data_IF_691647084054
#
_entry.id   IF_691647084054
#
_cell.length_a   1.000
_cell.length_b   1.000
_cell.length_c   1.000
_cell.angle_alpha   90.00
_cell.angle_beta   90.00
_cell.angle_gamma   90.00
#
_symmetry.space_group_name_H-M   'P 1'
#
loop_
_entity.id
_entity.type
_entity.pdbx_description
1 polymer ?
#
# COMPACT_ATOMS: atom_id res chain seq x y z
N UNK A 1 3.36 8.11 -62.35
CA UNK A 1 3.75 9.16 -61.49
C UNK A 1 2.64 8.73 -60.08
N UNK A 2 3.67 7.99 -59.74
CA UNK A 2 2.66 7.44 -58.28
C UNK A 2 3.64 8.50 -57.08
N UNK A 3 2.55 9.06 -56.52
CA UNK A 3 2.63 9.95 -55.21
C UNK A 3 2.26 8.89 -54.33
N UNK A 4 3.58 8.89 -53.12
CA UNK A 4 3.81 8.41 -52.42
C UNK A 4 3.37 9.44 -51.27
N UNK A 5 2.17 9.39 -50.22
CA UNK A 5 1.27 9.63 -49.23
C UNK A 5 2.28 9.08 -47.66
N UNK A 6 3.63 9.79 -47.70
CA UNK A 6 3.71 9.20 -46.04
C UNK A 6 2.72 9.65 -45.08
N UNK A 7 2.37 9.12 -44.39
CA UNK A 7 1.47 9.37 -42.71
C UNK A 7 2.60 9.30 -41.63
N UNK A 8 2.74 10.23 -41.05
CA UNK A 8 3.53 10.35 -40.29
C UNK A 8 2.42 9.95 -39.04
N UNK A 9 3.08 9.00 -38.49
CA UNK A 9 2.27 8.20 -37.12
C UNK A 9 2.99 8.96 -36.40
N UNK A 10 2.14 9.88 -35.25
CA UNK A 10 2.61 10.23 -33.68
C UNK A 10 2.58 8.97 -33.04
N UNK A 11 3.09 8.36 -32.41
CA UNK A 11 3.23 7.08 -32.02
C UNK A 11 3.42 7.74 -30.52
N UNK A 12 1.86 8.05 -29.86
CA UNK A 12 2.12 8.48 -28.45
C UNK A 12 2.02 6.37 -27.94
N UNK A 13 2.51 5.62 -27.02
CA UNK A 13 2.62 4.76 -26.71
C UNK A 13 1.59 4.33 -25.54
N UNK A 14 0.88 3.76 -25.90
CA UNK A 14 -0.31 3.52 -25.20
C UNK A 14 0.08 1.94 -24.30
N UNK A 15 0.45 2.13 -23.61
CA UNK A 15 0.82 1.18 -22.28
C UNK A 15 -0.18 -0.22 -22.63
N UNK A 16 0.48 -1.47 -22.90
CA UNK A 16 -0.67 -1.99 -23.35
C UNK A 16 -1.37 -3.08 -21.70
N UNK A 17 -2.22 -2.23 -21.91
CA UNK A 17 -3.19 -2.89 -20.03
C UNK A 17 -3.57 -4.14 -20.59
N UNK A 18 -3.73 -5.25 -19.97
CA UNK A 18 -4.36 -6.53 -20.30
C UNK A 18 -5.33 -6.30 -20.91
N UNK A 19 -5.80 -6.79 -21.82
CA UNK A 19 -6.94 -6.98 -23.03
C UNK A 19 -8.01 -7.50 -22.36
N UNK A 20 -9.16 -6.44 -21.65
CA UNK A 20 -10.31 -6.41 -20.77
C UNK A 20 -10.17 -5.64 -19.59
N UNK A 21 -9.19 -4.94 -18.83
CA UNK A 21 -9.34 -4.51 -18.12
C UNK A 21 -9.70 -2.81 -18.48
N UNK A 22 -10.87 -2.21 -18.24
CA UNK A 22 -11.18 -0.94 -18.44
C UNK A 22 -10.31 0.07 -17.43
N UNK A 23 -10.31 1.58 -18.10
CA UNK A 23 -9.69 1.99 -18.18
C UNK A 23 -10.83 3.32 -17.35
N UNK A 24 -10.68 3.32 -16.30
CA UNK A 24 -11.62 4.38 -15.21
C UNK A 24 -10.95 5.70 -14.98
N UNK A 25 -11.43 6.41 -15.98
CA UNK A 25 -11.06 7.97 -16.47
C UNK A 25 -12.15 8.72 -15.17
N UNK A 26 -11.77 10.48 -15.22
CA UNK A 26 -12.07 11.02 -14.67
C UNK A 26 -13.75 11.63 -15.24
N UNK A 27 -15.14 11.25 -14.60
CA UNK A 27 -16.53 11.28 -15.15
C UNK A 27 -16.40 12.93 -15.64
N UNK A 28 -16.96 12.67 -16.96
CA UNK A 28 -17.72 14.11 -17.45
C UNK A 28 -19.17 14.69 -16.95
N UNK A 29 -19.39 14.11 -15.62
CA UNK A 29 -20.99 14.71 -15.57
C UNK A 29 -21.14 15.79 -15.07
N UNK A 30 -22.37 16.60 -15.81
CA UNK A 30 -22.98 17.51 -15.44
C UNK A 30 -23.51 17.83 -14.22
N UNK A 31 -23.11 18.30 -13.04
CA UNK A 31 -24.23 18.65 -11.44
C UNK A 31 -24.77 19.50 -11.97
N UNK A 32 -25.91 19.43 -12.22
CA UNK A 32 -27.16 20.51 -11.85
C UNK A 32 -27.58 21.03 -10.64
N UNK A 33 -27.22 22.44 -10.25
CA UNK A 33 -27.85 22.65 -9.28
C UNK A 33 -26.67 22.71 -8.11
N UNK A 34 -27.41 22.55 -6.48
CA UNK A 34 -26.55 23.06 -5.55
C UNK A 34 -26.59 21.59 -4.47
N UNK A 35 -27.05 20.85 -4.85
CA UNK A 35 -27.54 19.41 -4.36
C UNK A 35 -26.94 17.98 -4.80
N UNK A 36 -26.05 17.68 -3.40
CA UNK A 36 -25.08 16.47 -3.80
C UNK A 36 -26.22 15.39 -4.31
N UNK A 37 -26.09 14.58 -5.20
CA UNK A 37 -26.98 13.33 -5.77
C UNK A 37 -25.77 11.85 -5.85
N UNK A 38 -26.43 11.14 -5.38
CA UNK A 38 -25.64 10.03 -5.63
C UNK A 38 -24.35 9.79 -7.12
N UNK A 39 -25.11 10.37 -8.31
CA UNK A 39 -23.97 10.45 -9.07
C UNK A 39 -22.94 11.45 -8.92
N UNK A 40 -23.34 12.52 -8.58
CA UNK A 40 -22.02 13.51 -8.13
C UNK A 40 -21.48 12.94 -7.44
N UNK A 41 -22.01 12.21 -6.08
CA UNK A 41 -20.90 11.79 -5.54
C UNK A 41 -19.67 10.81 -6.06
N UNK A 42 -20.34 10.13 -6.60
CA UNK A 42 -19.30 8.84 -7.34
C UNK A 42 -18.43 9.06 -8.32
N UNK A 43 -19.53 10.35 -8.95
CA UNK A 43 -18.61 11.14 -10.08
C UNK A 43 -17.17 11.59 -9.69
N UNK A 44 -17.35 11.98 -8.50
CA UNK A 44 -15.54 13.11 -7.25
C UNK A 44 -14.94 11.85 -7.84
N UNK A 45 -13.02 12.30 -8.09
CA UNK A 45 -12.24 11.97 -7.71
C UNK A 45 -11.77 12.00 -6.24
N UNK A 46 -11.37 10.64 -5.55
CA UNK A 46 -10.75 10.63 -4.33
C UNK A 46 -9.65 11.07 -4.31
N UNK A 47 -8.79 11.94 -3.29
CA UNK A 47 -7.44 12.09 -3.38
C UNK A 47 -6.77 11.37 -2.26
N UNK A 48 -5.97 10.35 -2.35
CA UNK A 48 -5.56 9.82 -1.41
C UNK A 48 -3.70 10.02 -1.26
N UNK A 49 -2.86 8.85 -0.95
CA UNK A 49 -1.77 9.61 -0.43
C UNK A 49 -0.54 10.40 -0.92
N UNK A 50 0.03 11.44 -0.23
CA UNK A 50 0.34 12.46 -0.64
C UNK A 50 1.46 12.75 -0.02
N UNK A 51 2.45 13.42 -1.00
CA UNK A 51 3.83 12.87 -0.52
C UNK A 51 4.62 14.31 -1.32
N UNK A 52 5.88 15.26 -0.26
CA UNK A 52 6.19 16.25 -0.83
C UNK A 52 7.54 15.97 -1.03
N UNK A 53 8.59 16.73 -2.32
CA UNK A 53 9.50 16.02 -2.78
C UNK A 53 10.54 16.76 -1.54
N UNK A 54 11.91 16.37 -1.68
CA UNK A 54 12.69 16.74 -0.62
C UNK A 54 12.97 18.23 -0.84
N UNK A 55 12.84 18.53 -1.95
CA UNK A 55 13.08 20.28 -1.51
C UNK A 55 12.02 20.96 -2.07
N UNK A 56 10.98 20.62 -1.20
CA UNK A 56 9.93 21.25 -1.21
C UNK A 56 9.08 21.99 -2.50
N UNK A 57 9.54 21.43 -3.69
CA UNK A 57 9.00 22.52 -4.71
C UNK A 57 7.87 21.26 -5.26
N UNK A 58 7.43 20.08 -5.05
CA UNK A 58 7.01 19.61 -6.15
C UNK A 58 5.89 18.49 -4.92
N UNK A 59 4.38 18.32 -5.30
CA UNK A 59 3.82 17.10 -4.71
C UNK A 59 3.00 16.24 -5.51
N UNK A 60 3.43 15.03 -4.85
CA UNK A 60 2.93 13.71 -5.53
C UNK A 60 1.55 13.32 -4.61
N UNK A 61 0.82 13.00 -5.89
CA UNK A 61 -0.52 12.37 -4.82
C UNK A 61 -1.09 11.69 -5.50
N UNK A 62 -2.27 11.17 -5.58
CA UNK A 62 -2.98 9.95 -6.18
C UNK A 62 -4.62 10.14 -5.82
N UNK A 63 -4.84 9.64 -7.41
CA UNK A 63 -6.33 10.19 -7.27
C UNK A 63 -7.25 9.11 -7.67
N UNK A 64 -8.65 8.55 -6.93
CA UNK A 64 -8.76 7.45 -7.31
C UNK A 64 -10.33 7.88 -7.96
N UNK A 65 -10.75 7.37 -9.15
CA UNK A 65 -12.00 7.63 -9.70
C UNK A 65 -12.92 6.12 -9.98
N UNK A 66 -14.02 6.10 -10.16
CA UNK A 66 -14.92 5.03 -9.84
C UNK A 66 -15.91 5.08 -10.81
N UNK A 67 -16.31 3.77 -10.94
CA UNK A 67 -17.24 3.66 -12.61
C UNK A 67 -18.65 2.52 -11.77
N UNK A 68 -19.74 3.15 -11.64
CA UNK A 68 -20.62 2.65 -10.99
C UNK A 68 -20.97 1.39 -11.96
N UNK A 69 -21.12 1.45 -13.34
CA UNK A 69 -21.38 0.67 -14.01
C UNK A 69 -20.84 -0.90 -14.27
N UNK A 70 -19.52 0.00 -13.99
CA UNK A 70 -18.35 -1.36 -14.32
C UNK A 70 -18.21 -2.06 -12.34
N UNK A 71 -18.94 -1.52 -10.86
CA UNK A 71 -18.72 -1.63 -10.02
C UNK A 71 -16.81 -1.76 -9.71
N UNK A 72 -16.13 -0.93 -10.59
CA UNK A 72 -14.95 -1.17 -10.35
C UNK A 72 -14.38 0.71 -10.18
N UNK A 73 -13.18 0.85 -9.68
CA UNK A 73 -11.96 1.80 -9.63
C UNK A 73 -10.74 1.72 -10.49
N UNK A 74 -9.80 3.13 -10.75
CA UNK A 74 -8.48 3.12 -10.51
C UNK A 74 -8.28 3.83 -9.82
N UNK A 75 -6.77 4.08 -9.89
CA UNK A 75 -5.72 4.97 -8.92
C UNK A 75 -4.89 5.35 -9.99
N UNK A 76 -4.67 6.75 -10.07
CA UNK A 76 -4.12 7.50 -11.09
C UNK A 76 -2.74 8.64 -10.03
N UNK A 77 -1.34 8.66 -10.31
CA UNK A 77 -0.42 9.73 -10.05
C UNK A 77 -0.91 10.70 -10.54
N UNK A 78 -0.55 11.75 -10.13
CA UNK A 78 -0.12 13.23 -10.17
C UNK A 78 0.73 13.98 -9.69
N UNK A 79 1.41 14.61 -10.29
CA UNK A 79 2.50 15.63 -9.62
C UNK A 79 1.96 16.92 -10.14
N UNK A 80 2.33 18.37 -9.17
CA UNK A 80 1.91 20.00 -9.20
C UNK A 80 3.14 19.98 -8.41
N UNK A 81 3.22 21.67 -8.65
CA UNK A 81 4.08 22.40 -7.97
C UNK A 81 3.53 22.77 -6.31
N UNK A 82 4.32 22.86 -5.32
CA UNK A 82 3.78 23.47 -4.59
C UNK A 82 2.93 24.86 -4.04
N UNK A 83 3.02 25.33 -5.19
CA UNK A 83 2.44 26.51 -5.36
C UNK A 83 0.97 26.70 -6.02
N UNK A 84 0.58 25.16 -6.50
CA UNK A 84 -1.10 25.04 -6.73
C UNK A 84 -0.82 24.78 -8.35
N UNK A 85 0.31 25.20 -9.40
CA UNK A 85 0.39 25.28 -10.47
C UNK A 85 0.96 23.94 -10.95
N UNK A 86 1.32 23.62 -12.50
CA UNK A 86 1.76 23.05 -13.35
C UNK A 86 1.40 21.12 -12.69
N UNK A 87 -0.40 20.73 -12.25
CA UNK A 87 -0.93 20.13 -11.85
C UNK A 87 -1.03 19.12 -13.03
N UNK A 88 -0.37 17.50 -13.09
CA UNK A 88 -0.43 16.82 -14.48
C UNK A 88 -0.87 15.11 -13.73
N UNK A 89 -1.75 15.30 -14.88
CA UNK A 89 -1.47 12.80 -14.41
C UNK A 89 -0.70 12.81 -14.78
N UNK A 90 0.41 11.67 -14.49
CA UNK A 90 1.40 11.34 -15.05
C UNK A 90 1.24 10.12 -15.65
N UNK A 91 0.31 8.95 -14.46
CA UNK A 91 -0.19 8.00 -14.82
C UNK A 91 -1.90 7.88 -15.62
N UNK A 92 -1.73 6.50 -16.69
CA UNK A 92 -3.06 6.42 -17.61
C UNK A 92 -3.50 5.19 -17.27
N UNK A 93 -3.26 4.19 -16.23
CA UNK A 93 -3.44 2.92 -16.59
C UNK A 93 -4.85 2.05 -15.99
N UNK A 94 -5.19 1.01 -15.88
CA UNK A 94 -6.62 0.36 -15.29
C UNK A 94 -5.94 -0.15 -13.59
N UNK A 95 -4.82 -0.09 -13.34
CA UNK A 95 -4.11 -0.57 -12.32
C UNK A 95 -4.79 0.20 -10.70
N UNK A 96 -4.07 0.45 -9.65
CA UNK A 96 -4.13 0.73 -8.12
C UNK A 96 -2.99 1.69 -8.31
N UNK A 97 -2.66 2.40 -8.49
CA UNK A 97 -1.49 3.40 -7.85
C UNK A 97 -1.58 3.81 -6.71
N UNK A 98 -1.18 3.44 -5.71
CA UNK A 98 -1.10 3.58 -4.35
C UNK A 98 0.02 3.62 -3.59
N UNK A 99 0.34 4.38 -2.54
CA UNK A 99 1.21 4.93 -1.85
C UNK A 99 2.35 5.09 -2.09
N UNK A 100 2.53 6.53 -2.83
CA UNK A 100 3.11 7.50 -3.71
C UNK A 100 4.41 7.62 -3.01
N UNK A 101 5.60 7.84 -3.02
CA UNK A 101 6.50 8.59 -2.30
C UNK A 101 7.37 8.84 -3.06
N UNK A 102 8.46 9.88 -3.04
CA UNK A 102 9.31 10.25 -3.39
C UNK A 102 10.59 9.66 -2.72
N UNK A 103 11.48 9.48 -3.88
CA UNK A 103 12.57 8.57 -3.29
C UNK A 103 13.86 9.26 -3.90
N UNK A 104 15.01 8.37 -4.40
CA UNK A 104 15.86 9.19 -4.73
C UNK A 104 16.64 10.12 -4.50
N UNK A 105 16.45 11.00 -3.34
CA UNK A 105 16.59 12.16 -2.95
C UNK A 105 15.84 13.32 -4.02
N UNK A 106 14.48 12.82 -4.09
CA UNK A 106 13.59 13.55 -5.11
C UNK A 106 13.76 13.47 -7.15
N UNK A 107 14.26 12.31 -7.31
CA UNK A 107 14.73 12.12 -8.61
C UNK A 107 13.82 11.25 -9.67
N UNK A 108 13.42 10.73 -8.12
CA UNK A 108 11.89 9.36 -8.78
C UNK A 108 10.84 9.88 -7.53
N UNK A 109 9.76 8.74 -8.19
CA UNK A 109 8.58 8.65 -7.41
C UNK A 109 8.61 7.12 -7.07
N UNK A 110 8.10 6.57 -5.83
CA UNK A 110 7.96 5.03 -5.68
C UNK A 110 6.40 5.12 -5.25
N UNK A 111 5.67 3.59 -6.04
CA UNK A 111 4.43 3.52 -5.43
C UNK A 111 4.18 2.22 -5.86
N UNK A 112 2.87 1.40 -5.02
CA UNK A 112 2.42 0.26 -5.26
C UNK A 112 1.27 0.14 -6.39
N UNK A 113 1.66 -0.93 -7.13
CA UNK A 113 0.97 -1.45 -8.49
C UNK A 113 0.47 -2.64 -8.30
N UNK A 114 -0.72 -2.90 -8.58
CA UNK A 114 -1.48 -4.22 -9.42
C UNK A 114 -1.16 -4.45 -10.50
N UNK A 115 -0.40 -3.81 -10.99
CA UNK A 115 0.03 -4.66 -12.57
C UNK A 115 1.12 -5.92 -12.69
N UNK A 116 0.16 -6.84 -13.49
CA UNK A 116 0.89 -8.23 -13.29
C UNK A 116 -0.08 -8.83 -12.11
N UNK A 117 -1.31 -8.44 -11.73
CA UNK A 117 -1.60 -9.46 -11.36
C UNK A 117 -1.58 -9.32 -9.79
N UNK A 118 -1.01 -8.76 -8.80
CA UNK A 118 -0.70 -8.68 -7.32
C UNK A 118 0.30 -7.51 -7.37
N UNK A 119 -0.10 -6.68 -6.06
CA UNK A 119 0.44 -5.74 -5.35
C UNK A 119 2.04 -5.40 -5.17
N UNK A 120 2.84 -4.72 -6.11
CA UNK A 120 4.16 -4.80 -6.15
C UNK A 120 4.62 -3.05 -6.02
N UNK A 121 5.97 -2.93 -5.93
CA UNK A 121 6.84 -1.83 -5.54
C UNK A 121 7.11 -1.50 -7.27
N UNK A 122 7.05 -0.41 -7.77
CA UNK A 122 7.29 0.16 -8.46
C UNK A 122 7.98 1.19 -8.85
N UNK A 123 9.00 1.94 -9.68
CA UNK A 123 9.62 3.54 -9.50
C UNK A 123 8.88 4.11 -11.08
N UNK A 124 8.91 5.54 -10.74
CA UNK A 124 9.06 5.61 -12.02
C UNK A 124 9.76 7.42 -12.19
N UNK A 125 10.30 7.76 -13.37
CA UNK A 125 10.49 9.66 -13.52
C UNK A 125 9.21 10.60 -12.85
N UNK A 126 9.27 11.64 -12.38
CA UNK A 126 8.27 12.38 -11.93
C UNK A 126 7.50 12.89 -12.98
N UNK A 127 7.73 12.79 -14.42
CA UNK A 127 6.94 12.96 -15.40
C UNK A 127 6.26 11.73 -15.74
N UNK A 128 6.18 10.68 -15.38
CA UNK A 128 4.93 9.34 -15.21
C UNK A 128 6.37 8.43 -16.36
N UNK A 129 7.25 9.04 -16.72
CA UNK A 129 7.96 7.76 -17.69
C UNK A 129 9.27 6.85 -16.48
N UNK A 130 10.05 6.14 -17.67
CA UNK A 130 10.79 5.76 -17.18
C UNK A 130 10.07 4.69 -15.68
N UNK A 131 8.93 3.81 -16.04
CA UNK A 131 8.32 2.84 -15.40
C UNK A 131 9.14 1.65 -14.79
N UNK A 132 8.64 0.83 -13.77
CA UNK A 132 9.81 -0.16 -13.53
C UNK A 132 9.43 -0.74 -12.41
N UNK A 133 9.07 -1.88 -12.29
CA UNK A 133 8.99 -2.54 -10.98
C UNK A 133 10.44 -2.82 -10.37
N UNK A 134 10.05 -2.79 -9.13
CA UNK A 134 11.34 -3.22 -7.69
C UNK A 134 11.24 -4.40 -7.37
N UNK A 135 10.19 -4.66 -7.10
CA UNK A 135 9.82 -5.98 -6.40
C UNK A 135 9.04 -7.00 -6.98
N UNK A 136 9.32 -8.54 -6.97
CA UNK A 136 8.53 -9.23 -7.39
C UNK A 136 8.15 -10.74 -6.01
N UNK A 137 7.72 -10.07 -4.73
CA UNK A 137 7.27 -10.78 -4.02
C UNK A 137 6.07 -11.55 -4.44
N UNK A 138 5.95 -12.95 -3.59
CA UNK A 138 5.07 -13.80 -3.93
C UNK A 138 3.63 -13.21 -2.81
N UNK A 139 3.00 -12.48 -3.33
CA UNK A 139 2.02 -11.67 -2.75
C UNK A 139 1.95 -10.47 -2.66
N UNK A 140 0.83 -9.97 -2.12
CA UNK A 140 0.72 -8.21 -2.20
C UNK A 140 1.73 -7.89 -1.14
N UNK A 141 2.10 -6.42 -1.71
CA UNK A 141 1.97 -5.82 -0.71
C UNK A 141 1.31 -4.75 -0.32
N UNK A 142 1.17 -4.25 0.74
CA UNK A 142 0.48 -3.70 1.50
C UNK A 142 0.52 -2.20 1.59
N UNK A 143 1.87 -2.05 2.12
CA UNK A 143 2.80 -1.07 1.94
C UNK A 143 4.00 -0.69 2.42
N UNK A 144 4.71 0.05 2.10
CA UNK A 144 6.72 0.37 2.21
C UNK A 144 6.97 1.77 3.09
N UNK A 145 8.25 1.09 3.44
CA UNK A 145 9.26 2.23 3.48
C UNK A 145 10.49 2.03 3.93
N UNK A 146 11.07 2.85 3.06
CA UNK A 146 12.75 2.78 2.67
C UNK A 146 13.38 3.47 4.45
N UNK A 147 14.54 2.44 4.20
CA UNK A 147 15.21 2.53 5.70
C UNK A 147 16.11 4.47 5.09
N UNK A 148 16.61 4.86 6.17
CA UNK A 148 16.93 6.14 6.14
C UNK A 148 18.25 6.26 4.61
N UNK A 149 18.98 5.37 4.93
CA UNK A 149 20.13 5.33 3.70
C UNK A 149 20.01 4.52 2.51
N UNK A 150 18.40 4.44 2.35
CA UNK A 150 17.65 3.95 1.48
C UNK A 150 18.40 2.71 0.60
N UNK A 151 19.22 1.77 1.68
CA UNK A 151 19.59 0.39 1.25
C UNK A 151 18.64 -0.57 1.75
N UNK A 152 17.78 -0.45 2.55
CA UNK A 152 16.68 -1.81 3.03
C UNK A 152 14.87 -0.96 2.76
N UNK A 153 14.04 -2.06 2.46
CA UNK A 153 13.32 -1.59 2.44
C UNK A 153 12.51 -2.16 3.64
N UNK A 154 11.15 -1.83 4.44
CA UNK A 154 10.52 -2.07 5.17
C UNK A 154 9.42 -2.44 4.59
N UNK A 155 8.72 -3.72 4.30
CA UNK A 155 7.13 -3.94 4.07
C UNK A 155 6.32 -4.51 4.70
N UNK A 156 4.72 -4.60 4.40
CA UNK A 156 3.77 -5.52 5.13
C UNK A 156 3.39 -6.24 3.84
N UNK A 157 3.23 -7.71 4.34
CA UNK A 157 2.68 -8.77 3.28
C UNK A 157 1.72 -9.31 4.45
N UNK A 158 0.97 -10.15 3.52
CA UNK A 158 -0.32 -11.43 4.45
C UNK A 158 0.39 -12.69 5.01
N UNK A 159 0.81 -13.00 5.57
CA UNK A 159 1.05 -14.50 6.27
C UNK A 159 0.17 -15.44 6.78
N UNK A 160 0.07 -16.83 6.40
CA UNK A 160 -0.74 -17.57 6.45
C UNK A 160 -0.89 -18.29 8.02
N UNK A 161 -1.62 -17.60 8.62
CA UNK A 161 -1.41 -18.03 10.16
C UNK A 161 -2.49 -19.09 10.76
N UNK A 162 -3.26 -19.78 9.51
CA UNK A 162 -4.42 -20.42 10.00
C UNK A 162 -4.67 -21.59 8.76
N UNK A 163 -5.00 -22.69 9.03
CA UNK A 163 -5.28 -23.34 7.89
C UNK A 163 -6.64 -23.03 7.33
N UNK A 164 -6.87 -23.09 6.00
CA UNK A 164 -7.42 -23.35 5.23
C UNK A 164 -8.51 -24.44 5.16
N UNK A 165 -9.89 -24.65 4.93
CA UNK A 165 -10.40 -25.61 4.73
C UNK A 165 -10.11 -26.45 3.64
N UNK A 166 -9.55 -25.76 2.28
CA UNK A 166 -8.67 -26.82 1.67
C UNK A 166 -7.58 -27.37 2.17
N UNK A 167 -6.94 -26.84 3.09
CA UNK A 167 -5.63 -27.06 4.05
C UNK A 167 -6.05 -28.56 4.63
N UNK A 168 -7.35 -28.71 5.50
CA UNK A 168 -7.86 -29.42 6.20
C UNK A 168 -8.50 -30.79 5.23
N UNK A 169 -9.06 -30.17 3.93
CA UNK A 169 -9.51 -31.20 3.35
C UNK A 169 -9.18 -31.53 1.87
N UNK A 170 -8.52 -31.60 1.54
CA UNK A 170 -7.44 -31.68 0.32
C UNK A 170 -8.20 -31.94 -0.77
N UNK A 171 -9.22 -33.47 -0.55
CA UNK A 171 -10.22 -34.15 -1.24
C UNK A 171 -11.06 -33.58 -1.58
N UNK A 172 -11.33 -32.23 -1.45
CA UNK A 172 -12.50 -30.97 -1.46
C UNK A 172 -12.29 -30.07 -2.14
N UNK A 173 -11.19 -29.53 -3.15
CA UNK A 173 -11.17 -28.60 -3.57
C UNK A 173 -11.70 -27.24 -3.55
N UNK A 174 -13.42 -27.84 -3.61
CA UNK A 174 -14.28 -26.87 -4.41
C UNK A 174 -15.40 -26.40 -3.13
N UNK A 175 -14.59 -27.14 -1.45
CA UNK A 175 -15.77 -26.36 -0.91
C UNK A 175 -15.45 -25.35 -0.99
N UNK A 176 -16.34 -24.85 -0.70
CA UNK A 176 -16.01 -23.01 -0.54
C UNK A 176 -16.87 -22.58 1.26
N UNK A 177 -16.98 -23.69 2.34
CA UNK A 177 -16.96 -23.58 3.67
C UNK A 177 -16.54 -23.08 3.86
N UNK A 178 -16.09 -22.25 5.45
CA UNK A 178 -15.08 -21.53 5.91
C UNK A 178 -14.98 -22.20 7.50
N UNK A 179 -14.07 -22.91 8.05
CA UNK A 179 -14.33 -23.62 9.74
C UNK A 179 -13.25 -22.13 10.31
N UNK A 180 -14.80 -22.28 11.20
CA UNK A 180 -14.08 -21.24 12.81
C UNK A 180 -14.03 -22.09 13.77
N UNK A 181 -12.82 -21.75 14.57
CA UNK A 181 -12.63 -22.71 15.51
C UNK A 181 -12.29 -21.96 16.93
N UNK A 182 -11.82 -20.36 16.17
CA UNK A 182 -11.81 -19.05 17.50
C UNK A 182 -11.97 -18.10 17.21
N UNK A 183 -11.88 -17.27 17.83
CA UNK A 183 -12.19 -15.50 17.61
C UNK A 183 -10.20 -15.05 17.66
N UNK A 184 -10.24 -13.85 16.75
CA UNK A 184 -11.08 -13.45 15.50
C UNK A 184 -10.81 -14.23 14.12
N UNK A 185 -12.13 -14.56 14.13
CA UNK A 185 -12.71 -14.87 12.53
C UNK A 185 -13.18 -13.77 11.87
N UNK A 186 -12.93 -12.64 11.96
CA UNK A 186 -13.60 -11.87 10.95
C UNK A 186 -12.91 -10.55 11.48
N UNK A 187 -12.60 -9.41 10.74
CA UNK A 187 -12.47 -7.82 10.51
C UNK A 187 -13.42 -7.39 10.22
N UNK A 188 -14.53 -6.62 10.71
CA UNK A 188 -15.34 -6.23 10.26
C UNK A 188 -16.39 -7.31 8.40
N UNK A 189 -16.14 -7.43 7.62
CA UNK A 189 -16.58 -8.21 6.08
C UNK A 189 -15.73 -9.15 5.82
N UNK A 190 -14.12 -9.05 6.24
CA UNK A 190 -13.24 -9.48 6.01
C UNK A 190 -12.69 -10.82 6.53
N UNK A 191 -12.71 -11.95 6.01
CA UNK A 191 -12.56 -13.03 6.92
C UNK A 191 -10.98 -13.46 7.29
N UNK A 192 -10.90 -13.67 8.70
CA UNK A 192 -9.18 -13.84 9.27
C UNK A 192 -8.89 -15.23 8.84
N UNK A 193 -8.16 -14.79 7.86
CA UNK A 193 -7.76 -16.00 7.01
C UNK A 193 -5.70 -16.49 7.49
N UNK A 194 -5.43 -14.71 7.69
CA UNK A 194 -4.12 -14.64 8.01
C UNK A 194 -3.65 -13.47 8.66
N UNK A 195 -2.17 -13.18 9.28
CA UNK A 195 -1.95 -11.77 9.61
C UNK A 195 -0.74 -10.75 8.50
N UNK A 196 -1.19 -9.81 8.62
CA UNK A 196 -0.48 -9.04 7.93
C UNK A 196 1.07 -8.65 9.00
N UNK A 197 2.69 -9.04 8.44
CA UNK A 197 3.51 -8.97 9.15
C UNK A 197 3.95 -8.21 8.62
N UNK A 198 5.42 -7.34 9.06
CA UNK A 198 6.54 -6.46 8.91
C UNK A 198 7.63 -7.40 8.23
N UNK A 199 7.69 -7.24 7.29
CA UNK A 199 9.11 -7.54 6.58
C UNK A 199 9.99 -7.09 6.47
N UNK A 200 11.38 -7.18 6.31
CA UNK A 200 12.61 -6.00 6.15
C UNK A 200 13.50 -7.07 4.70
N UNK A 201 13.94 -5.97 4.09
CA UNK A 201 14.76 -6.54 2.92
C UNK A 201 15.96 -5.87 2.42
N UNK A 202 17.07 -6.74 1.92
CA UNK A 202 18.00 -5.60 1.47
C UNK A 202 17.85 -4.98 0.43
N UNK A 203 18.00 -3.67 -0.27
CA UNK A 203 17.72 -3.25 -1.47
C UNK A 203 18.68 -2.47 -2.14
N UNK A 204 19.17 -2.95 -3.24
CA UNK A 204 19.93 -2.50 -3.91
C UNK A 204 19.74 -1.45 -5.35
N UNK A 205 18.44 -1.39 -5.12
CA UNK A 205 18.61 0.39 -5.69
C UNK A 205 17.62 -0.38 -7.38
N UNK A 206 17.32 -1.54 -7.33
CA UNK A 206 16.59 -2.10 -8.86
C UNK A 206 15.61 -3.73 -7.91
N UNK A 207 16.09 -3.59 -6.85
CA UNK A 207 15.01 -4.94 -6.23
C UNK A 207 15.48 -5.30 -4.84
N UNK A 208 14.98 -6.26 -4.49
CA UNK A 208 14.80 -6.51 -2.88
C UNK A 208 15.52 -8.03 -3.22
N UNK A 209 16.27 -8.28 -1.88
CA UNK A 209 17.07 -9.29 -1.47
C UNK A 209 16.92 -9.78 0.28
N UNK A 210 17.44 -10.64 0.48
CA UNK A 210 17.43 -11.28 2.20
C UNK A 210 16.15 -10.65 3.06
N UNK A 211 15.18 -11.16 2.28
CA UNK A 211 13.54 -11.15 3.12
C UNK A 211 13.73 -11.51 4.10
N UNK A 212 13.42 -10.93 5.33
CA UNK A 212 13.32 -11.36 6.56
C UNK A 212 11.11 -11.09 7.28
N UNK A 213 11.23 -11.65 7.64
CA UNK A 213 9.72 -11.49 8.28
C UNK A 213 10.09 -11.35 9.48
N UNK A 214 9.85 -9.81 10.37
CA UNK A 214 9.91 -9.84 11.89
C UNK A 214 9.04 -10.61 12.81
N UNK A 215 7.92 -10.88 12.55
CA UNK A 215 7.39 -12.27 13.29
C UNK A 215 7.12 -13.59 12.86
N UNK A 216 8.40 -13.68 12.23
CA UNK A 216 8.30 -14.88 11.76
C UNK A 216 7.94 -16.29 12.66
N UNK A 217 6.90 -17.41 12.51
CA UNK A 217 6.42 -18.20 13.44
C UNK A 217 5.17 -17.53 14.22
N UNK A 218 5.06 -15.64 14.59
CA UNK A 218 4.53 -15.40 15.33
C UNK A 218 2.49 -15.45 15.18
N UNK A 219 2.08 -16.04 15.30
CA UNK A 219 0.25 -15.94 15.18
C UNK A 219 -0.14 -14.41 14.88
N UNK A 220 0.70 -13.64 15.64
CA UNK A 220 0.23 -11.85 15.63
C UNK A 220 0.07 -11.24 14.33
N UNK A 221 -0.53 -10.06 14.30
CA UNK A 221 -0.93 -8.75 13.26
C UNK A 221 -0.29 -7.61 13.51
N UNK A 222 0.66 -7.40 12.96
CA UNK A 222 1.22 -6.01 12.89
C UNK A 222 1.64 -5.49 10.82
N UNK A 223 0.78 -4.11 10.77
CA UNK A 223 0.22 -3.44 11.55
C UNK A 223 -1.36 -4.39 12.05
N UNK A 224 -1.75 -3.29 12.94
CA UNK A 224 -2.89 -4.15 13.65
C UNK A 224 -4.07 -3.64 12.82
N UNK A 225 -5.25 -4.82 12.71
CA UNK A 225 -6.52 -4.23 11.60
C UNK A 225 -7.63 -3.98 12.68
N UNK A 226 -8.94 -3.26 11.81
CA UNK A 226 -9.02 -3.45 10.45
C UNK A 226 -8.15 -2.06 9.52
N UNK A 227 -7.49 -1.23 10.48
CA UNK A 227 -7.03 0.17 9.59
C UNK A 227 -6.05 0.76 9.83
N UNK A 228 -4.57 -0.08 10.53
CA UNK A 228 -3.53 -0.24 10.72
C UNK A 228 -2.83 -0.65 9.29
N UNK A 229 -1.77 0.63 8.88
CA UNK A 229 -0.91 0.34 7.98
C UNK A 229 0.18 0.54 7.68
N UNK A 230 1.24 1.05 7.01
CA UNK A 230 2.81 1.15 7.02
C UNK A 230 3.07 2.51 8.17
N UNK A 231 1.87 3.42 8.61
CA UNK A 231 2.30 4.44 9.56
C UNK A 231 2.20 3.76 10.61
N UNK A 232 2.18 2.91 11.27
CA UNK A 232 2.13 1.96 12.42
C UNK A 232 3.75 1.26 12.47
N UNK A 233 4.37 1.40 11.44
CA UNK A 233 5.86 1.01 11.37
C UNK A 233 6.90 2.43 11.13
N UNK A 234 8.06 2.24 11.85
CA UNK A 234 9.14 3.26 11.80
C UNK A 234 10.48 2.48 12.14
N UNK A 235 11.03 3.30 11.12
CA UNK A 235 12.74 3.08 11.42
C UNK A 235 13.19 3.68 12.37
N UNK A 236 14.00 3.28 12.71
CA UNK A 236 14.86 4.10 13.55
C UNK A 236 15.44 5.73 12.60
N UNK A 237 16.40 6.41 13.04
CA UNK A 237 17.39 7.34 12.69
C UNK A 237 18.62 6.91 11.75
N UNK A 238 18.97 5.66 12.38
CA UNK A 238 20.43 4.84 11.84
C UNK A 238 20.24 3.49 10.75
N UNK A 239 18.23 3.76 10.73
CA UNK A 239 18.44 2.58 10.18
C UNK A 239 18.50 0.81 10.22
N UNK A 240 18.99 1.14 11.45
CA UNK A 240 19.23 -0.59 12.55
C UNK A 240 18.07 -1.10 12.77
N UNK A 241 17.13 -0.55 13.11
CA UNK A 241 15.89 -0.77 13.73
C UNK A 241 14.59 -0.51 13.82
N UNK A 242 13.68 -1.63 13.32
CA UNK A 242 12.35 -0.98 13.79
C UNK A 242 11.62 -0.83 14.58
N UNK A 243 10.67 -0.03 14.51
CA UNK A 243 9.59 0.27 15.86
C UNK A 243 8.16 -0.41 14.88
N UNK A 244 7.70 -0.99 15.57
CA UNK A 244 6.37 -1.44 15.39
C UNK A 244 5.04 -1.63 16.29
N UNK A 245 3.65 -1.50 16.45
CA UNK A 245 2.64 -1.68 17.17
C UNK A 245 2.07 -2.99 16.95
N UNK A 246 2.24 -3.54 17.52
CA UNK A 246 1.29 -4.80 17.99
C UNK A 246 0.51 -5.26 18.94
N UNK A 247 -0.55 -5.94 19.07
CA UNK A 247 -1.35 -6.53 20.07
C UNK A 247 -0.78 -8.10 20.05
N UNK A 248 0.18 -8.38 20.68
CA UNK A 248 0.42 -10.02 21.19
C UNK A 248 -0.46 -10.67 22.05
N UNK A 249 -1.75 -11.09 21.42
CA UNK A 249 -2.77 -12.13 22.09
C UNK A 249 -3.79 -12.52 20.63
N UNK A 250 -4.38 -13.52 20.97
CA UNK A 250 -5.41 -14.26 19.98
C UNK A 250 -6.50 -14.96 20.73
N UNK A 251 -7.44 -15.64 20.18
CA UNK A 251 -8.43 -15.95 20.29
C UNK A 251 -9.47 -14.51 21.12
N UNK A 252 -9.98 -15.59 22.38
CA UNK A 252 -11.14 -14.56 23.23
C UNK A 252 -10.08 -13.38 23.33
N UNK A 253 -9.09 -13.57 23.83
CA UNK A 253 -8.38 -12.46 24.78
C UNK A 253 -8.29 -11.38 23.31
N UNK A 254 -7.29 -11.67 22.17
CA UNK A 254 -7.21 -10.99 21.61
C UNK A 254 -8.91 -10.01 20.82
N UNK A 255 -9.96 -10.88 21.45
CA UNK A 255 -11.63 -10.43 20.78
C UNK A 255 -11.79 -9.26 21.69
N UNK A 256 -11.41 -9.06 23.31
CA UNK A 256 -12.17 -8.75 24.68
C UNK A 256 -10.97 -7.59 24.72
N UNK A 257 -9.80 -7.18 24.35
CA UNK A 257 -8.24 -6.80 24.79
C UNK A 257 -8.38 -5.43 23.52
N UNK A 258 -8.20 -4.26 24.08
CA UNK A 258 -7.33 -3.22 22.98
C UNK A 258 -6.26 -3.03 23.01
N UNK A 259 -5.43 -3.47 24.04
CA UNK A 259 -4.46 -3.06 24.25
C UNK A 259 -3.40 -3.76 23.40
N UNK A 260 -2.50 -3.38 22.98
CA UNK A 260 -1.56 -2.82 22.23
C UNK A 260 -0.12 -2.46 22.81
N UNK A 261 1.14 -2.74 22.29
CA UNK A 261 2.68 -2.19 22.63
C UNK A 261 3.30 -1.68 21.73
N UNK A 262 4.44 -1.11 21.74
CA UNK A 262 5.30 -0.60 21.14
C UNK A 262 6.51 -1.74 21.11
N UNK A 263 7.35 -2.34 20.04
CA UNK A 263 8.01 -3.30 20.01
C UNK A 263 9.25 -2.76 18.95
N UNK A 264 10.40 -2.96 19.52
CA UNK A 264 11.63 -2.25 18.79
C UNK A 264 12.13 -3.74 18.19
N UNK A 265 12.63 -4.20 17.08
CA UNK A 265 12.99 -4.83 16.21
C UNK A 265 14.17 -4.64 16.03
N UNK A 266 15.47 -5.12 16.45
CA UNK A 266 16.89 -4.92 16.38
C UNK A 266 17.55 -5.92 14.71
N UNK A 267 18.01 -5.31 13.87
CA UNK A 267 18.17 -5.88 12.50
C UNK A 267 19.41 -6.82 13.10
N UNK A 268 20.07 -6.39 13.54
CA UNK A 268 21.47 -6.77 13.85
C UNK A 268 21.61 -8.48 15.04
N UNK A 269 20.98 -8.29 16.03
CA UNK A 269 20.84 -9.30 16.73
C UNK A 269 19.29 -10.01 16.49
N UNK A 270 18.48 -9.75 16.01
CA UNK A 270 17.23 -10.31 15.49
C UNK A 270 16.58 -10.51 16.90
N UNK A 271 16.67 -9.51 17.47
CA UNK A 271 16.30 -9.65 18.70
C UNK A 271 14.86 -8.51 18.88
N UNK A 272 13.31 -8.99 19.70
CA UNK A 272 12.53 -8.11 19.88
C UNK A 272 12.58 -7.43 21.41
N UNK A 273 12.51 -6.41 21.73
CA UNK A 273 12.60 -5.36 22.89
C UNK A 273 10.71 -5.07 22.71
N UNK A 274 9.72 -5.39 23.94
CA UNK A 274 8.71 -4.63 24.36
C UNK A 274 9.19 -3.50 25.51
N UNK A 275 8.71 -2.08 24.61
CA UNK A 275 9.22 -0.93 25.28
C UNK A 275 8.23 -0.25 26.26
N UNK A 276 6.54 -0.85 26.00
CA UNK A 276 5.79 -0.43 26.92
C UNK A 276 5.36 -1.23 27.81
N UNK A 277 5.89 -2.43 27.86
CA UNK A 277 5.33 -3.81 29.09
C UNK A 277 4.65 -3.41 30.02
N UNK A 278 5.07 -1.96 30.80
CA UNK A 278 4.33 -1.69 32.00
C UNK A 278 3.03 -1.21 32.09
N UNK A 279 3.08 -0.65 30.42
CA UNK A 279 1.73 0.59 30.23
C UNK A 279 0.32 -0.73 30.11
N UNK A 280 -0.29 -0.47 30.72
CA UNK A 280 -1.82 -1.80 30.96
C UNK A 280 -2.64 -0.70 29.63
N UNK A 281 -2.26 0.76 29.30
CA UNK A 281 -3.30 1.21 28.35
C UNK A 281 -3.24 0.64 27.05
N UNK A 282 -3.94 0.78 26.37
CA UNK A 282 -3.73 0.89 24.48
C UNK A 282 -2.71 1.99 24.24
N UNK A 283 -1.75 1.48 23.22
CA UNK A 283 -0.98 2.09 22.82
C UNK A 283 -0.71 1.84 21.75
N UNK A 284 -0.77 3.41 20.89
CA UNK A 284 -0.67 2.98 19.22
C UNK A 284 0.47 3.99 18.66
N UNK A 285 1.11 3.63 17.69
CA UNK A 285 2.42 4.67 17.42
C UNK A 285 1.39 5.61 16.25
N UNK A 286 1.36 7.03 16.87
CA UNK A 286 1.32 8.00 16.19
C UNK A 286 2.22 8.86 16.21
N UNK A 287 2.30 9.35 14.82
CA UNK A 287 2.99 11.03 15.31
C UNK A 287 2.50 11.78 15.96
N UNK A 288 2.58 13.07 16.78
CA UNK A 288 1.57 13.83 17.91
C UNK A 288 1.08 14.63 16.96
N UNK A 289 0.10 14.43 16.73
CA UNK A 289 -1.18 15.49 15.66
C UNK A 289 -0.42 16.96 16.33
N UNK A 290 -0.14 17.76 15.17
CA UNK A 290 -0.61 19.47 15.63
C UNK A 290 -1.28 19.69 16.30
N UNK A 291 -2.76 19.40 16.84
CA UNK A 291 -3.36 19.92 17.63
C UNK A 291 -2.71 19.54 19.61
N UNK A 292 -1.95 18.63 19.32
CA UNK A 292 -1.31 17.94 20.61
C UNK A 292 -0.38 18.86 21.42
N UNK A 293 0.12 19.68 20.79
CA UNK A 293 1.36 20.67 20.37
C UNK A 293 0.18 22.10 21.41
N UNK A 294 -0.50 22.13 22.13
CA UNK A 294 -0.80 23.29 22.89
C UNK A 294 0.02 23.66 24.10
#
# INVERSE_FOLDING_TARGET
>A
MSVAMTLAACGGTKDAGQAGVPLIERSDIQIEGKRMTPEALWAMGRIGGVAVSPDEKQIAYTVAYYSVPENKSNREVFVMNTDGTGNKQITHTPWQENEVNWIKGGTKLAFLSNEGGSSQLWEMNPDGSGRKQLTQYDGDIEGYSFSPDGKKLLFIAQVKTKQSTADKYPDLPKATGIIVTDLMYKHWDEWVTGAPHPFVADFDGNGISNIKDILEGEPYESPMRPWGGIEQLAWSPAGDKVAYTCRKKTGLAYAISTNSDIYIYDLATKKTDNITEENKGCLLYTSPSPRDRG
#
